data_IF_082501727489
#
_entry.id   IF_082501727489
#
_cell.length_a   1.000
_cell.length_b   1.000
_cell.length_c   1.000
_cell.angle_alpha   90.00
_cell.angle_beta   90.00
_cell.angle_gamma   90.00
#
_symmetry.space_group_name_H-M   'P 1'
#
loop_
_entity.id
_entity.type
_entity.pdbx_description
1 polymer ?
#
# COMPACT_ATOMS: atom_id res chain seq x y z
N UNK A 1 -5.05 53.86 -18.88
CA UNK A 1 -6.23 53.33 -18.87
C UNK A 1 -7.25 52.17 -18.60
N UNK A 2 -7.50 51.13 -19.47
CA UNK A 2 -7.82 50.29 -19.42
C UNK A 2 -7.13 48.97 -19.61
N UNK A 3 -6.27 48.76 -19.13
CA UNK A 3 -5.30 47.94 -18.58
C UNK A 3 -4.48 47.60 -17.31
N UNK A 4 -4.46 48.55 -16.40
CA UNK A 4 -4.88 48.23 -14.55
C UNK A 4 -6.16 47.54 -14.38
N UNK A 5 -7.23 48.04 -14.86
CA UNK A 5 -8.81 47.50 -14.67
C UNK A 5 -8.63 45.70 -15.41
N UNK A 6 -7.89 45.15 -16.23
CA UNK A 6 -8.02 43.83 -16.05
C UNK A 6 -7.17 43.33 -15.20
N UNK A 7 -5.81 43.97 -15.04
CA UNK A 7 -4.86 43.16 -13.45
C UNK A 7 -6.18 42.93 -12.38
N UNK A 8 -6.44 43.99 -12.31
CA UNK A 8 -6.82 44.03 -10.81
C UNK A 8 -8.22 42.68 -10.80
N UNK A 9 -8.70 42.28 -12.08
CA UNK A 9 -9.62 41.15 -11.84
C UNK A 9 -9.33 39.97 -12.28
N UNK A 10 -8.48 39.72 -12.92
CA UNK A 10 -7.61 38.53 -12.54
C UNK A 10 -7.15 37.79 -11.22
N UNK A 11 -6.93 39.41 -10.30
CA UNK A 11 -6.17 38.57 -9.15
C UNK A 11 -7.16 38.18 -7.80
N UNK A 12 -8.50 38.88 -8.12
CA UNK A 12 -9.65 38.15 -7.21
C UNK A 12 -10.33 36.78 -6.79
N UNK A 13 -9.78 35.74 -7.12
CA UNK A 13 -10.02 34.19 -7.46
C UNK A 13 -8.81 33.64 -6.17
N UNK A 14 -8.00 33.83 -5.23
CA UNK A 14 -7.58 33.16 -4.62
C UNK A 14 -7.98 34.04 -3.00
N UNK A 15 -8.87 34.60 -2.42
CA UNK A 15 -8.63 34.65 -0.76
C UNK A 15 -8.80 33.31 0.17
N UNK A 16 -7.84 33.08 0.72
CA UNK A 16 -7.33 32.15 1.03
C UNK A 16 -7.99 32.28 3.15
N UNK A 17 -8.43 33.45 3.50
CA UNK A 17 -9.47 34.04 4.29
C UNK A 17 -10.90 34.28 3.85
N UNK A 18 -11.69 33.14 3.73
CA UNK A 18 -12.93 33.70 3.45
C UNK A 18 -13.27 33.60 5.07
N UNK A 19 -14.72 35.03 4.72
CA UNK A 19 -15.07 35.34 6.37
C UNK A 19 -16.06 34.52 6.27
N UNK A 20 -16.13 33.35 6.42
CA UNK A 20 -17.13 32.10 7.22
C UNK A 20 -16.44 31.49 8.44
N UNK A 21 -17.74 31.88 9.18
CA UNK A 21 -16.62 31.47 10.78
C UNK A 21 -17.46 29.74 10.62
N UNK A 22 -15.75 29.15 11.23
CA UNK A 22 -15.89 27.94 11.33
C UNK A 22 -16.63 27.46 12.59
N UNK A 23 -17.43 26.54 12.64
CA UNK A 23 -18.45 26.42 13.64
C UNK A 23 -18.27 25.31 14.55
N UNK A 24 -17.08 24.25 13.80
CA UNK A 24 -16.45 23.09 14.20
C UNK A 24 -15.92 23.15 16.06
N UNK A 25 -16.03 24.35 16.47
CA UNK A 25 -15.04 24.01 17.92
C UNK A 25 -16.55 24.64 18.80
N UNK A 26 -17.53 25.92 18.09
CA UNK A 26 -18.58 26.74 18.86
C UNK A 26 -19.15 25.93 20.06
N UNK A 27 -19.45 24.59 20.24
CA UNK A 27 -19.87 23.77 21.32
C UNK A 27 -19.25 23.61 22.69
N UNK A 28 -17.38 23.68 22.30
CA UNK A 28 -16.82 23.65 23.45
C UNK A 28 -16.78 25.20 24.34
N UNK A 29 -16.92 26.25 23.99
CA UNK A 29 -17.24 27.67 24.56
C UNK A 29 -19.30 27.66 24.61
N UNK A 30 -20.00 26.76 24.46
CA UNK A 30 -21.07 26.82 24.73
C UNK A 30 -21.37 27.00 25.98
N UNK A 31 -22.36 27.75 26.71
CA UNK A 31 -22.14 27.83 28.44
C UNK A 31 -23.67 27.07 28.17
N UNK A 32 -23.72 26.57 29.45
CA UNK A 32 -25.14 25.60 29.81
C UNK A 32 -25.93 26.85 30.43
N UNK A 33 -27.55 26.53 30.37
CA UNK A 33 -28.56 27.51 30.35
C UNK A 33 -28.72 26.96 31.93
N UNK A 34 -29.42 27.96 32.85
CA UNK A 34 -29.69 27.79 34.08
C UNK A 34 -30.78 26.61 34.22
N UNK A 35 -31.21 25.46 35.09
CA UNK A 35 -32.54 24.95 35.10
C UNK A 35 -33.54 25.88 35.10
N UNK A 36 -35.03 25.72 34.84
CA UNK A 36 -36.13 26.33 35.22
C UNK A 36 -36.30 26.31 36.46
N UNK A 37 -36.57 27.30 37.42
CA UNK A 37 -37.32 27.42 38.33
C UNK A 37 -38.80 27.46 38.52
N UNK A 38 -39.26 26.11 39.54
CA UNK A 38 -40.63 26.40 39.35
C UNK A 38 -41.65 26.73 40.24
N UNK A 39 -42.98 27.28 40.16
CA UNK A 39 -43.13 28.01 41.54
C UNK A 39 -43.96 26.59 42.34
N UNK A 40 -43.56 27.04 43.78
CA UNK A 40 -43.94 26.02 44.47
C UNK A 40 -45.44 25.99 44.54
N UNK A 41 -46.44 26.18 43.76
CA UNK A 41 -47.42 25.55 43.57
C UNK A 41 -47.59 24.39 42.85
N UNK A 42 -46.37 23.51 42.04
CA UNK A 42 -45.95 23.01 41.30
C UNK A 42 -44.67 21.66 41.60
N UNK A 43 -45.51 20.15 41.17
CA UNK A 43 -44.88 19.02 42.06
C UNK A 43 -43.13 18.91 40.73
N UNK A 44 -42.46 19.19 41.60
CA UNK A 44 -41.17 18.90 40.94
C UNK A 44 -40.66 17.42 40.14
N UNK A 45 -41.48 16.63 40.58
CA UNK A 45 -41.10 15.31 40.63
C UNK A 45 -41.80 15.35 39.12
N UNK A 46 -42.70 15.53 38.79
CA UNK A 46 -43.59 15.49 37.47
C UNK A 46 -42.97 15.98 36.37
N UNK A 47 -41.77 17.36 36.18
CA UNK A 47 -40.71 18.19 35.06
C UNK A 47 -39.59 17.50 35.60
N UNK A 48 -39.21 16.35 35.64
CA UNK A 48 -37.91 15.99 34.86
C UNK A 48 -37.09 15.83 33.48
N UNK A 49 -35.97 16.67 33.48
CA UNK A 49 -35.12 16.75 32.54
C UNK A 49 -35.53 15.54 31.61
N UNK A 50 -35.74 15.42 30.41
CA UNK A 50 -35.91 14.64 29.37
C UNK A 50 -34.94 13.75 28.23
N UNK A 51 -34.03 14.87 28.50
CA UNK A 51 -32.19 14.29 28.05
C UNK A 51 -30.97 14.53 29.60
N UNK A 52 -31.12 13.77 30.92
CA UNK A 52 -30.01 14.52 31.43
C UNK A 52 -28.74 13.81 30.53
N UNK A 53 -27.84 14.81 30.81
CA UNK A 53 -26.60 14.88 30.29
C UNK A 53 -26.03 13.75 31.83
N UNK A 54 -25.18 12.78 31.31
CA UNK A 54 -24.41 12.16 33.13
C UNK A 54 -23.17 12.83 33.07
N UNK A 55 -23.46 13.30 34.45
CA UNK A 55 -21.90 13.38 34.56
C UNK A 55 -20.91 12.59 34.61
N UNK A 56 -19.97 13.17 34.01
CA UNK A 56 -18.55 12.48 33.77
C UNK A 56 -17.44 12.69 34.70
N UNK A 57 -16.89 11.61 35.60
CA UNK A 57 -15.86 11.99 36.58
C UNK A 57 -14.55 12.23 35.65
N UNK A 58 -14.20 13.07 34.93
CA UNK A 58 -12.84 13.28 34.39
C UNK A 58 -12.56 14.69 33.78
N UNK A 59 -11.26 15.19 33.57
CA UNK A 59 -10.99 16.59 33.38
C UNK A 59 -10.53 16.76 31.75
N UNK A 60 -11.90 17.30 31.62
CA UNK A 60 -11.87 17.85 29.75
C UNK A 60 -10.81 18.33 29.66
N UNK A 61 -9.92 17.55 29.15
CA UNK A 61 -8.85 18.03 28.36
C UNK A 61 -9.43 19.28 27.22
N UNK A 62 -9.57 20.63 27.52
CA UNK A 62 -9.73 21.46 26.10
C UNK A 62 -8.45 21.09 25.31
N UNK A 63 -8.39 20.60 24.54
CA UNK A 63 -7.56 20.40 22.90
C UNK A 63 -7.63 22.14 22.66
N UNK A 64 -7.13 23.08 22.68
CA UNK A 64 -6.84 23.88 22.38
C UNK A 64 -6.56 24.18 20.68
N UNK A 65 -5.91 22.75 19.95
CA UNK A 65 -5.67 22.79 18.74
C UNK A 65 -7.13 21.96 18.26
N UNK A 66 -7.59 23.24 17.23
CA UNK A 66 -8.70 22.75 16.03
C UNK A 66 -8.67 21.24 16.21
N UNK A 67 -10.10 20.49 16.33
CA UNK A 67 -10.58 19.13 15.26
C UNK A 67 -9.67 18.91 13.93
N UNK A 68 -8.50 18.12 14.40
CA UNK A 68 -7.41 18.01 13.29
C UNK A 68 -7.91 16.73 12.67
N UNK A 69 -8.76 16.84 11.18
CA UNK A 69 -8.88 15.50 10.53
C UNK A 69 -7.98 14.79 10.25
N UNK A 70 -7.87 13.55 10.43
CA UNK A 70 -6.82 12.51 10.54
C UNK A 70 -6.59 12.96 8.70
N UNK A 71 -4.97 13.00 8.47
CA UNK A 71 -4.47 13.37 7.39
C UNK A 71 -5.09 12.53 6.69
N UNK A 72 -5.49 12.71 5.27
CA UNK A 72 -6.33 11.68 4.29
C UNK A 72 -5.30 11.26 4.47
N UNK A 73 -5.79 9.73 4.08
CA UNK A 73 -4.90 8.98 3.90
C UNK A 73 -4.39 9.01 2.08
N UNK A 74 -3.25 8.83 1.60
CA UNK A 74 -2.52 9.11 0.03
C UNK A 74 -3.46 7.85 -0.51
N UNK A 75 -4.03 8.45 -1.43
CA UNK A 75 -4.73 7.62 -2.91
C UNK A 75 -3.57 6.90 -3.00
N UNK A 76 -3.39 5.61 -3.45
CA UNK A 76 -2.54 5.15 -4.48
C UNK A 76 -1.10 5.68 -5.49
N UNK A 77 -1.93 6.96 -6.19
CA UNK A 77 -1.77 8.00 -7.09
C UNK A 77 -0.83 8.95 -6.64
N UNK A 78 -0.69 9.21 -5.33
CA UNK A 78 0.20 9.86 -4.68
C UNK A 78 1.68 8.93 -4.05
N UNK A 79 1.36 7.72 -3.43
CA UNK A 79 2.73 6.93 -3.51
C UNK A 79 3.84 7.05 -4.23
N UNK A 80 3.36 6.90 -5.79
CA UNK A 80 4.00 7.07 -7.15
C UNK A 80 5.09 8.07 -6.70
N UNK A 81 4.40 9.17 -6.22
CA UNK A 81 5.91 10.65 -6.07
C UNK A 81 6.53 10.31 -4.71
N UNK A 82 6.27 9.55 -4.18
CA UNK A 82 7.17 8.82 -2.36
C UNK A 82 7.78 7.80 -2.82
N UNK A 83 7.45 7.15 -3.96
CA UNK A 83 8.23 5.68 -3.91
C UNK A 83 9.70 5.81 -4.54
N UNK A 84 10.56 5.07 -3.98
CA UNK A 84 12.08 4.76 -4.63
C UNK A 84 11.86 4.25 -6.13
N UNK A 85 12.20 5.50 -7.14
CA UNK A 85 12.05 4.05 -8.59
C UNK A 85 12.90 3.94 -8.83
N UNK A 86 14.08 2.89 -8.08
CA UNK A 86 14.37 1.58 -7.79
C UNK A 86 14.47 0.95 -6.56
N UNK A 87 14.16 -0.49 -6.26
CA UNK A 87 14.52 -0.95 -5.24
C UNK A 87 14.98 -2.46 -4.89
N UNK A 88 15.55 -3.12 -4.39
CA UNK A 88 16.23 -4.04 -4.17
C UNK A 88 15.40 -5.08 -3.81
N UNK A 89 15.34 -6.50 -4.47
CA UNK A 89 14.32 -7.54 -3.79
C UNK A 89 15.64 -8.67 -3.70
N UNK A 90 15.38 -9.62 -2.54
CA UNK A 90 15.99 -10.70 -2.74
C UNK A 90 15.27 -12.18 -2.19
N UNK A 91 15.78 -13.22 -2.09
CA UNK A 91 15.28 -14.14 -1.62
C UNK A 91 16.40 -15.13 -1.58
N UNK A 92 16.82 -15.67 -0.32
CA UNK A 92 17.90 -16.58 0.32
C UNK A 92 18.88 -16.26 -0.43
N UNK A 93 19.60 -16.60 -1.86
CA UNK A 93 21.14 -15.93 -2.21
C UNK A 93 20.68 -15.74 -3.53
N UNK A 94 19.24 -15.20 -4.11
CA UNK A 94 19.19 -14.54 -5.14
C UNK A 94 18.75 -12.74 -5.27
N UNK A 95 18.96 -11.95 -6.10
CA UNK A 95 18.81 -10.93 -5.65
C UNK A 95 18.71 -10.09 -7.23
N UNK A 96 17.77 -9.30 -7.14
CA UNK A 96 17.36 -8.47 -8.66
C UNK A 96 16.63 -6.59 -7.89
N UNK A 97 16.53 -5.85 -9.26
CA UNK A 97 16.12 -4.26 -8.97
C UNK A 97 14.53 -4.63 -9.59
N UNK A 98 13.79 -3.90 -8.72
CA UNK A 98 12.67 -3.63 -9.18
C UNK A 98 12.93 -1.78 -9.61
N UNK A 99 12.67 -1.57 -11.08
CA UNK A 99 12.42 -0.33 -10.98
C UNK A 99 11.01 0.11 -11.70
N UNK A 100 10.58 1.45 -11.07
CA UNK A 100 9.61 1.72 -11.47
C UNK A 100 9.13 2.53 -12.70
N UNK A 101 9.69 1.42 -13.74
CA UNK A 101 9.27 1.86 -14.90
C UNK A 101 8.82 0.48 -16.01
N UNK A 102 8.34 0.78 -17.28
CA UNK A 102 8.19 -0.36 -18.03
C UNK A 102 8.89 -1.04 -18.69
N UNK A 103 9.17 -2.50 -18.84
CA UNK A 103 10.67 -2.81 -19.99
C UNK A 103 11.05 -1.84 -20.46
N UNK A 104 10.04 -1.80 -21.89
CA UNK A 104 10.13 -0.83 -23.18
C UNK A 104 11.55 0.46 -22.44
N UNK A 105 11.16 1.25 -21.19
CA UNK A 105 11.50 2.42 -20.79
C UNK A 105 13.15 1.71 -20.24
N UNK A 106 13.12 0.91 -19.31
CA UNK A 106 14.29 0.38 -18.78
C UNK A 106 15.40 -0.01 -20.24
N UNK A 107 14.82 -0.66 -20.94
CA UNK A 107 16.12 -1.57 -21.82
C UNK A 107 16.63 -0.60 -22.44
N UNK A 108 16.58 0.94 -23.06
CA UNK A 108 17.69 2.20 -23.71
C UNK A 108 18.50 2.47 -22.33
N UNK A 109 17.81 2.01 -21.05
CA UNK A 109 18.67 2.38 -19.85
C UNK A 109 19.63 1.39 -19.86
N UNK A 110 19.52 0.16 -19.64
CA UNK A 110 20.21 -0.90 -19.92
C UNK A 110 21.18 -0.95 -20.66
N UNK A 111 20.93 -0.57 -22.26
CA UNK A 111 21.72 -0.91 -23.31
C UNK A 111 23.21 0.45 -23.18
N UNK A 112 22.17 2.09 -22.51
CA UNK A 112 23.29 2.86 -22.20
C UNK A 112 24.48 2.52 -20.90
N UNK A 113 23.59 1.84 -19.82
CA UNK A 113 24.36 1.63 -18.60
C UNK A 113 25.74 0.54 -19.26
N UNK A 114 25.33 -0.34 -19.97
CA UNK A 114 26.56 -1.44 -20.91
C UNK A 114 27.28 -0.18 -21.41
N UNK A 115 26.84 0.02 -22.21
CA UNK A 115 28.23 1.29 -23.10
C UNK A 115 28.89 2.52 -22.13
N UNK A 116 28.68 2.88 -21.10
CA UNK A 116 28.88 3.33 -20.22
C UNK A 116 29.94 3.30 -19.17
N UNK A 117 29.73 1.74 -18.86
CA UNK A 117 30.51 1.30 -18.21
C UNK A 117 31.42 0.43 -18.81
N UNK A 118 31.52 0.30 -20.21
CA UNK A 118 32.51 0.30 -21.25
C UNK A 118 31.98 -1.64 -20.91
N UNK A 119 31.25 -2.08 -20.69
CA UNK A 119 31.44 -3.52 -20.72
C UNK A 119 31.30 -4.03 -22.29
N UNK A 120 31.88 -4.71 -22.61
CA UNK A 120 32.02 -5.83 -24.21
C UNK A 120 30.45 -6.32 -24.23
N UNK A 121 30.08 -5.92 -25.09
CA UNK A 121 28.75 -6.60 -25.77
C UNK A 121 29.13 -7.47 -26.71
N UNK A 122 28.27 -8.81 -26.12
CA UNK A 122 29.06 -10.02 -27.36
C UNK A 122 27.21 -10.57 -28.35
N UNK A 123 26.41 -10.15 -27.47
CA UNK A 123 24.96 -10.61 -27.80
C UNK A 123 24.02 -9.24 -27.15
N UNK A 124 23.26 -8.82 -28.24
CA UNK A 124 21.80 -8.02 -27.71
C UNK A 124 20.41 -8.67 -28.25
N UNK A 125 19.75 -8.87 -27.57
CA UNK A 125 17.96 -9.17 -27.89
C UNK A 125 16.97 -8.45 -27.19
N UNK A 126 16.58 -7.17 -27.60
CA UNK A 126 15.40 -6.44 -27.13
C UNK A 126 14.17 -7.38 -27.00
N UNK A 127 13.55 -8.11 -27.51
CA UNK A 127 13.21 -9.17 -27.60
C UNK A 127 12.77 -9.92 -26.15
N UNK A 128 13.55 -10.53 -25.86
CA UNK A 128 13.97 -11.16 -24.85
C UNK A 128 14.48 -10.45 -23.62
N UNK A 129 14.52 -9.40 -23.72
CA UNK A 129 14.97 -8.29 -22.76
C UNK A 129 16.73 -8.75 -22.18
N UNK A 130 17.18 -9.39 -23.30
CA UNK A 130 18.80 -10.11 -22.67
C UNK A 130 19.61 -8.97 -23.20
N UNK A 131 21.13 -8.61 -22.57
CA UNK A 131 22.04 -8.40 -23.12
C UNK A 131 22.91 -9.25 -22.57
N UNK A 132 24.08 -9.89 -23.29
CA UNK A 132 24.97 -10.94 -23.04
C UNK A 132 26.30 -9.65 -23.28
N UNK A 133 27.27 -9.69 -22.03
CA UNK A 133 28.83 -9.05 -21.93
C UNK A 133 29.47 -10.15 -21.64
N UNK A 134 30.92 -9.74 -22.30
CA UNK A 134 31.75 -10.87 -22.05
C UNK A 134 32.12 -11.13 -20.17
N UNK A 135 31.35 -10.06 -19.07
CA UNK A 135 31.46 -10.10 -17.63
C UNK A 135 29.89 -10.97 -17.27
N UNK A 136 29.17 -10.23 -17.68
CA UNK A 136 27.59 -10.93 -17.14
C UNK A 136 26.74 -10.73 -18.21
N UNK A 137 25.57 -11.79 -17.90
CA UNK A 137 24.19 -11.07 -18.38
C UNK A 137 23.89 -10.17 -17.55
N UNK A 138 23.26 -8.92 -18.30
CA UNK A 138 22.00 -8.41 -18.30
C UNK A 138 20.50 -8.75 -18.69
N UNK A 139 19.67 -8.58 -17.70
CA UNK A 139 18.31 -8.80 -18.22
C UNK A 139 17.37 -8.12 -17.94
N UNK A 140 15.97 -7.73 -18.29
CA UNK A 140 15.03 -6.92 -18.50
C UNK A 140 13.88 -7.96 -18.52
N UNK A 141 12.61 -7.81 -17.35
CA UNK A 141 11.41 -8.36 -17.23
C UNK A 141 10.60 -7.45 -17.14
N UNK A 142 9.03 -7.77 -17.01
CA UNK A 142 7.69 -7.31 -17.01
C UNK A 142 8.00 -7.86 -15.39
N UNK A 143 8.22 -6.81 -14.41
CA UNK A 143 7.56 -6.88 -12.96
C UNK A 143 6.23 -7.32 -12.80
N UNK A 144 6.05 -7.69 -11.26
CA UNK A 144 4.78 -7.81 -10.97
C UNK A 144 3.58 -6.63 -11.01
N UNK A 145 3.75 -5.54 -10.56
CA UNK A 145 3.06 -4.11 -10.92
C UNK A 145 3.33 -3.62 -12.12
N UNK A 146 1.69 -3.62 -12.93
CA UNK A 146 2.14 -2.81 -13.95
C UNK A 146 2.76 -1.69 -14.02
N UNK A 147 3.88 -1.56 -15.21
CA UNK A 147 4.44 -0.53 -15.08
C UNK A 147 5.69 -0.60 -14.60
N UNK A 148 6.19 -1.62 -14.00
CA UNK A 148 7.45 -2.21 -12.81
C UNK A 148 8.35 -2.93 -13.79
N UNK A 149 9.39 -3.14 -14.05
CA UNK A 149 10.28 -3.75 -14.23
C UNK A 149 11.32 -4.45 -13.27
N UNK A 150 11.62 -6.02 -13.86
CA UNK A 150 12.80 -6.51 -12.93
C UNK A 150 14.09 -6.36 -13.98
N UNK A 151 15.21 -6.25 -13.00
CA UNK A 151 16.42 -6.02 -13.51
C UNK A 151 16.90 -7.22 -12.88
N UNK A 152 18.24 -7.77 -13.95
CA UNK A 152 19.28 -8.77 -13.27
C UNK A 152 20.41 -8.15 -13.70
N UNK A 153 21.43 -8.60 -13.25
CA UNK A 153 22.75 -8.92 -13.64
C UNK A 153 23.49 -10.09 -12.84
N UNK A 154 23.39 -11.44 -14.05
CA UNK A 154 23.56 -12.50 -13.49
C UNK A 154 25.35 -13.25 -14.43
N UNK A 155 25.94 -13.86 -13.46
CA UNK A 155 27.20 -14.51 -13.93
C UNK A 155 27.27 -16.05 -14.11
N UNK A 156 27.00 -16.88 -14.97
CA UNK A 156 26.84 -18.17 -14.63
C UNK A 156 25.59 -18.71 -14.14
N UNK A 157 24.44 -18.07 -13.82
CA UNK A 157 23.16 -17.64 -13.07
C UNK A 157 23.10 -17.58 -11.37
N UNK A 158 24.69 -16.65 -11.76
CA UNK A 158 24.39 -16.40 -9.71
C UNK A 158 24.25 -14.77 -10.36
N UNK A 159 23.37 -14.31 -8.67
CA UNK A 159 23.39 -12.58 -8.60
C UNK A 159 24.87 -11.99 -9.05
N UNK A 160 25.20 -10.97 -9.26
CA UNK A 160 26.31 -9.95 -9.11
C UNK A 160 26.01 -9.24 -8.30
N UNK A 161 26.53 -9.23 -7.21
CA UNK A 161 26.08 -8.56 -6.36
C UNK A 161 26.69 -6.66 -7.01
N UNK A 162 27.88 -6.75 -6.86
CA UNK A 162 28.78 -5.10 -7.33
C UNK A 162 27.85 -4.83 -8.29
N UNK A 163 27.83 -5.48 -9.61
CA UNK A 163 26.89 -5.45 -10.72
C UNK A 163 25.74 -4.40 -10.38
N UNK A 164 24.76 -5.58 -9.37
CA UNK A 164 23.14 -4.43 -8.86
C UNK A 164 23.37 -4.09 -8.25
N UNK A 165 24.53 -3.49 -7.65
CA UNK A 165 24.60 -1.57 -6.91
C UNK A 165 24.73 -0.56 -7.93
N UNK A 166 25.65 -1.07 -8.83
CA UNK A 166 26.16 -0.24 -9.77
C UNK A 166 24.98 0.22 -10.69
N UNK A 167 24.05 -0.83 -11.48
CA UNK A 167 22.90 -0.52 -11.76
C UNK A 167 21.88 0.20 -11.12
N UNK A 168 21.55 -0.53 -9.54
CA UNK A 168 20.86 0.64 -8.72
C UNK A 168 21.33 2.02 -8.77
N UNK A 169 22.44 2.19 -8.33
CA UNK A 169 22.80 4.02 -8.28
C UNK A 169 22.26 4.40 -9.65
N UNK A 170 22.88 3.79 -11.00
CA UNK A 170 22.63 4.65 -12.35
C UNK A 170 20.82 4.80 -12.81
N UNK A 171 19.92 3.66 -12.76
CA UNK A 171 18.51 4.16 -12.16
C UNK A 171 18.53 4.84 -11.59
N UNK A 172 18.67 5.13 -10.30
CA UNK A 172 18.39 6.37 -9.22
C UNK A 172 18.71 7.14 -9.74
N UNK A 173 19.83 8.01 -10.67
CA UNK A 173 20.43 9.26 -10.59
C UNK A 173 19.88 9.14 -12.19
N UNK A 174 18.99 8.52 -12.85
CA UNK A 174 18.03 8.88 -14.35
C UNK A 174 16.66 9.17 -13.58
N UNK A 175 15.69 8.69 -12.71
CA UNK A 175 14.66 8.47 -12.23
C UNK A 175 13.81 10.02 -12.46
N UNK A 176 14.58 11.14 -12.83
CA UNK A 176 13.75 12.08 -13.34
C UNK A 176 14.05 12.81 -15.04
N UNK A 177 14.37 11.96 -15.72
CA UNK A 177 14.61 12.69 -17.19
C UNK A 177 13.84 11.98 -17.84
N UNK A 178 12.79 12.36 -18.57
CA UNK A 178 12.17 12.07 -19.93
C UNK A 178 12.47 10.71 -20.96
N UNK A 179 12.46 9.51 -20.22
CA UNK A 179 12.82 8.35 -21.10
C UNK A 179 12.12 7.79 -22.27
N UNK A 180 12.75 8.09 -23.42
CA UNK A 180 12.40 7.68 -24.93
C UNK A 180 11.75 5.39 -24.61
N UNK A 181 10.65 5.71 -24.87
CA UNK A 181 10.64 4.41 -24.74
C UNK A 181 10.68 3.50 -26.08
N UNK A 182 11.31 2.52 -25.67
CA UNK A 182 11.82 1.67 -27.09
C UNK A 182 10.69 0.93 -27.29
N UNK A 183 10.13 0.93 -28.84
CA UNK A 183 9.48 0.46 -29.71
C UNK A 183 9.65 -1.23 -29.32
N UNK A 184 10.96 -1.66 -29.72
CA UNK A 184 11.57 -2.94 -29.68
C UNK A 184 11.24 -3.93 -28.31
N UNK A 185 11.05 -3.21 -27.38
CA UNK A 185 11.18 -3.88 -26.17
C UNK A 185 9.81 -4.00 -25.63
N UNK A 186 8.60 -2.88 -26.29
CA UNK A 186 7.14 -3.12 -26.05
C UNK A 186 6.52 -4.99 -25.69
N UNK A 187 7.20 -5.79 -26.37
CA UNK A 187 6.92 -7.04 -26.17
C UNK A 187 7.02 -7.78 -25.11
N UNK A 188 7.97 -6.49 -24.03
CA UNK A 188 8.40 -7.19 -22.89
C UNK A 188 7.33 -6.89 -21.85
N UNK A 189 6.51 -6.02 -22.28
CA UNK A 189 5.70 -5.54 -21.16
C UNK A 189 4.21 -6.73 -21.34
N UNK A 190 4.06 -7.65 -20.45
CA UNK A 190 3.31 -8.45 -20.79
C UNK A 190 2.18 -8.36 -19.90
N UNK A 191 0.86 -8.52 -20.70
CA UNK A 191 -0.25 -7.99 -19.86
C UNK A 191 -1.24 -9.44 -18.93
N UNK A 192 -0.60 -10.47 -18.64
CA UNK A 192 -0.53 -11.18 -17.22
C UNK A 192 -0.99 -10.39 -16.00
N UNK A 193 -2.50 -10.33 -15.67
CA UNK A 193 -2.63 -9.85 -14.62
C UNK A 193 -2.81 -10.98 -13.54
N UNK A 194 -2.32 -10.79 -11.95
CA UNK A 194 -2.96 -11.34 -11.05
C UNK A 194 -4.12 -11.40 -10.89
N UNK A 195 -5.34 -12.49 -10.50
CA UNK A 195 -6.81 -12.81 -10.33
C UNK A 195 -7.07 -13.15 -8.90
N UNK A 196 -8.15 -12.64 -9.20
CA UNK A 196 -8.76 -13.57 -7.36
C UNK A 196 -9.66 -14.35 -7.97
N UNK A 197 -9.37 -15.62 -7.21
CA UNK A 197 -10.26 -17.04 -8.15
C UNK A 197 -11.13 -17.38 -6.83
N UNK A 198 -11.87 -18.17 -6.95
CA UNK A 198 -12.80 -18.75 -6.13
C UNK A 198 -13.00 -20.56 -6.30
N UNK A 199 -12.05 -21.04 -5.33
CA UNK A 199 -12.10 -22.72 -5.96
C UNK A 199 -12.93 -23.53 -4.16
N UNK A 200 -14.15 -23.96 -5.24
CA UNK A 200 -15.00 -24.48 -3.66
C UNK A 200 -15.76 -23.20 -2.69
N UNK A 201 -15.18 -23.49 -1.36
CA UNK A 201 -15.55 -22.18 -0.33
C UNK A 201 -14.58 -21.61 -0.73
N UNK A 202 -13.17 -21.53 -0.97
CA UNK A 202 -12.41 -20.75 -0.83
C UNK A 202 -12.32 -19.87 -1.77
N UNK A 203 -11.46 -18.43 -1.28
CA UNK A 203 -10.78 -17.95 -2.41
C UNK A 203 -9.30 -18.12 -2.29
N UNK A 204 -8.38 -17.90 -3.26
CA UNK A 204 -7.21 -17.66 -3.66
C UNK A 204 -6.86 -16.48 -5.01
N UNK A 205 -5.50 -16.10 -4.95
CA UNK A 205 -5.02 -15.01 -5.76
C UNK A 205 -4.28 -16.23 -6.70
N UNK A 206 -4.83 -16.41 -7.78
CA UNK A 206 -3.45 -16.70 -8.57
C UNK A 206 -2.70 -15.75 -9.20
N UNK A 207 -1.16 -15.62 -9.16
CA UNK A 207 -0.62 -14.85 -9.76
C UNK A 207 0.61 -15.04 -10.48
N UNK A 208 0.65 -14.90 -11.44
CA UNK A 208 1.43 -15.16 -13.20
C UNK A 208 3.08 -15.32 -12.90
N UNK A 209 3.90 -15.34 -11.77
CA UNK A 209 5.02 -15.57 -11.29
C UNK A 209 5.24 -16.97 -10.81
N UNK A 210 6.50 -17.17 -10.68
CA UNK A 210 6.83 -17.99 -9.95
C UNK A 210 7.21 -17.95 -8.43
N UNK A 211 7.01 -18.58 -7.35
CA UNK A 211 7.01 -18.56 -6.26
C UNK A 211 7.93 -17.35 -5.16
N UNK A 212 9.13 -17.58 -5.96
CA UNK A 212 10.36 -16.99 -5.46
C UNK A 212 10.37 -15.32 -5.48
N UNK A 213 9.98 -15.11 -6.81
CA UNK A 213 9.56 -13.69 -6.82
C UNK A 213 8.71 -13.26 -6.50
N UNK A 214 7.15 -14.12 -6.41
CA UNK A 214 6.59 -14.01 -5.22
C UNK A 214 6.62 -13.52 -4.16
N UNK A 215 7.34 -14.43 -3.38
CA UNK A 215 7.42 -14.37 -2.06
C UNK A 215 8.54 -12.87 -1.71
N UNK A 216 9.52 -12.84 -2.08
CA UNK A 216 9.94 -11.55 -2.90
C UNK A 216 9.55 -10.14 -2.78
N UNK A 217 9.02 -10.02 -3.37
CA UNK A 217 7.69 -8.90 -3.78
C UNK A 217 6.70 -8.72 -2.56
N UNK A 218 5.66 -9.60 -2.34
CA UNK A 218 4.80 -9.96 -1.44
C UNK A 218 5.63 -9.27 0.26
N UNK A 219 6.84 -9.97 0.56
CA UNK A 219 7.64 -9.62 1.98
C UNK A 219 7.53 -8.57 1.63
N UNK A 220 8.35 -7.48 0.86
CA UNK A 220 8.81 -6.21 0.87
C UNK A 220 7.50 -5.39 1.07
N UNK A 221 6.27 -5.56 0.53
CA UNK A 221 5.28 -5.02 0.49
C UNK A 221 4.48 -5.20 1.75
N UNK A 222 4.45 -6.63 2.41
CA UNK A 222 3.98 -6.52 3.92
C UNK A 222 5.04 -5.87 4.83
N UNK A 223 6.20 -5.95 5.07
CA UNK A 223 7.25 -5.37 5.48
C UNK A 223 6.92 -3.97 5.55
N UNK A 224 6.33 -3.18 4.60
CA UNK A 224 6.06 -1.47 4.22
C UNK A 224 4.33 -1.43 4.43
N UNK A 225 3.36 -1.86 4.69
CA UNK A 225 2.76 -1.55 4.48
C UNK A 225 1.59 -2.33 6.07
N UNK A 226 2.00 -3.74 6.72
CA UNK A 226 1.54 -3.92 7.47
C UNK A 226 2.55 -3.61 8.60
N UNK A 227 2.02 -2.40 8.86
CA UNK A 227 3.12 -2.23 10.54
C UNK A 227 1.85 -2.01 11.70
N UNK A 228 0.79 -1.52 11.41
CA UNK A 228 -0.02 -1.44 12.28
C UNK A 228 -0.59 -1.90 13.24
N UNK A 229 -0.03 -1.88 14.68
CA UNK A 229 -0.62 -2.94 15.70
C UNK A 229 -1.48 -2.71 15.50
N UNK A 230 -2.35 -4.06 16.45
CA UNK A 230 -3.65 -4.41 16.60
C UNK A 230 -4.40 -4.61 15.34
N UNK A 231 -4.42 -4.43 14.15
CA UNK A 231 -5.26 -3.75 12.90
C UNK A 231 -4.37 -4.62 11.89
N UNK A 232 -3.09 -4.28 11.41
CA UNK A 232 -2.37 -5.28 10.27
C UNK A 232 -1.32 -5.18 10.59
N UNK A 233 -0.38 -6.07 10.99
CA UNK A 233 0.41 -6.04 11.09
C UNK A 233 1.24 -7.80 10.64
N UNK A 234 2.72 -7.38 10.22
CA UNK A 234 3.35 -8.35 9.69
C UNK A 234 3.99 -9.19 11.52
N UNK A 235 3.77 -10.27 11.19
CA UNK A 235 4.34 -11.25 12.27
C UNK A 235 5.82 -11.94 12.24
N UNK A 236 5.58 -12.56 11.25
CA UNK A 236 6.61 -13.32 10.79
C UNK A 236 6.80 -13.69 9.45
N UNK A 237 7.97 -14.02 8.61
CA UNK A 237 8.05 -14.29 7.02
C UNK A 237 9.39 -15.17 6.83
N UNK A 238 8.62 -16.44 6.46
CA UNK A 238 9.45 -17.52 6.30
C UNK A 238 9.74 -18.01 4.89
N UNK A 239 11.06 -17.66 4.36
CA UNK A 239 11.18 -17.90 2.61
C UNK A 239 11.68 -19.43 2.60
N UNK A 240 11.60 -20.12 3.36
CA UNK A 240 12.00 -21.55 2.96
C UNK A 240 10.22 -22.00 2.74
N UNK A 241 9.39 -21.89 3.85
CA UNK A 241 8.16 -22.18 3.74
C UNK A 241 7.44 -21.67 2.66
N UNK A 242 7.58 -20.38 2.12
CA UNK A 242 7.14 -19.39 1.32
C UNK A 242 5.67 -18.94 2.09
N UNK A 243 5.81 -18.97 3.39
CA UNK A 243 4.61 -17.90 4.11
C UNK A 243 4.84 -17.21 4.79
N UNK A 244 3.78 -16.15 5.12
CA UNK A 244 3.96 -15.22 6.34
C UNK A 244 2.76 -15.15 7.06
N UNK A 245 3.14 -15.22 8.40
CA UNK A 245 2.24 -15.02 9.59
C UNK A 245 2.08 -13.23 9.88
N UNK A 246 0.37 -13.20 9.88
CA UNK A 246 0.16 -11.56 9.69
C UNK A 246 -1.00 -11.80 11.04
N UNK A 247 -1.06 -10.64 11.39
CA UNK A 247 -2.04 -10.34 12.70
C UNK A 247 -2.96 -9.03 11.94
N UNK A 248 -4.59 -10.16 11.71
CA UNK A 248 -5.34 -8.67 10.55
C UNK A 248 -6.96 -8.79 11.68
N UNK A 249 -7.34 -7.22 11.43
CA UNK A 249 -8.36 -7.29 12.26
C UNK A 249 -9.14 -7.24 10.99
N UNK A 250 -10.31 -8.02 10.73
CA UNK A 250 -11.06 -8.10 9.21
C UNK A 250 -11.97 -6.96 9.21
N UNK A 251 -13.02 -6.23 7.98
CA UNK A 251 -13.73 -5.67 7.63
C UNK A 251 -14.75 -5.91 8.88
N UNK A 252 -15.39 -7.24 8.68
CA UNK A 252 -16.09 -7.36 9.47
C UNK A 252 -16.43 -7.46 11.09
N UNK A 253 -15.07 -7.65 11.31
CA UNK A 253 -14.71 -7.36 13.30
C UNK A 253 -14.69 -5.59 13.11
N UNK A 254 -14.33 -4.47 12.27
CA UNK A 254 -13.93 -3.01 12.46
C UNK A 254 -15.54 -2.47 12.38
N UNK A 255 -16.43 -3.38 10.91
CA UNK A 255 -17.50 -2.29 11.14
C UNK A 255 -18.80 -3.16 12.07
N UNK A 256 -18.37 -3.92 13.29
CA UNK A 256 -19.58 -4.30 14.74
C UNK A 256 -19.86 -2.81 14.83
N UNK A 257 -20.84 -3.76 15.24
CA UNK A 257 -21.99 -2.02 15.56
C UNK A 257 -21.98 -1.84 17.29
N UNK A 258 -21.42 -1.08 17.80
CA UNK A 258 -21.58 -0.47 19.18
C UNK A 258 -22.33 -1.17 19.96
N UNK A 259 -23.52 -1.40 19.50
CA UNK A 259 -24.65 -2.46 19.96
C UNK A 259 -24.18 -3.75 20.53
N UNK A 260 -24.07 -4.26 19.15
CA UNK A 260 -23.01 -6.31 18.88
C UNK A 260 -21.73 -5.92 20.01
N UNK A 261 -21.15 -4.94 20.08
CA UNK A 261 -19.67 -5.17 20.83
C UNK A 261 -20.41 -5.11 22.72
N UNK A 262 -21.62 -4.66 23.03
CA UNK A 262 -22.06 -5.13 24.15
C UNK A 262 -22.64 -5.95 24.80
N UNK A 263 -23.53 -6.94 23.66
CA UNK A 263 -23.99 -8.20 23.85
C UNK A 263 -22.96 -9.19 23.81
N UNK A 264 -21.39 -8.73 23.07
CA UNK A 264 -20.98 -9.96 23.56
C UNK A 264 -19.87 -10.54 24.08
N UNK A 265 -19.61 -11.83 24.53
CA UNK A 265 -18.60 -11.93 25.46
C UNK A 265 -16.97 -11.56 25.38
N UNK A 266 -16.99 -10.81 24.08
CA UNK A 266 -15.54 -10.89 23.57
C UNK A 266 -15.13 -9.44 23.37
N UNK A 267 -15.37 -8.98 24.25
CA UNK A 267 -15.09 -6.90 24.46
C UNK A 267 -13.58 -6.41 24.02
N UNK A 268 -12.77 -6.98 23.00
CA UNK A 268 -11.77 -6.86 22.71
C UNK A 268 -11.60 -6.53 21.53
N UNK A 269 -11.70 -5.56 20.47
CA UNK A 269 -11.13 -5.78 18.96
C UNK A 269 -9.86 -6.52 19.31
N UNK A 270 -10.12 -7.60 18.23
CA UNK A 270 -9.19 -8.48 18.29
C UNK A 270 -8.77 -8.93 16.95
N UNK A 271 -7.84 -8.25 16.47
CA UNK A 271 -6.81 -8.99 15.30
C UNK A 271 -6.66 -10.64 15.45
N UNK A 272 -6.68 -11.28 13.98
CA UNK A 272 -6.85 -12.81 14.31
C UNK A 272 -5.11 -13.11 14.23
N UNK A 273 -5.06 -13.71 13.96
CA UNK A 273 -3.69 -14.47 13.08
C UNK A 273 -3.91 -15.39 11.95
N UNK A 274 -3.81 -15.08 10.87
CA UNK A 274 -3.52 -15.88 9.46
C UNK A 274 -2.44 -15.63 8.74
N UNK A 275 -2.42 -17.04 7.97
CA UNK A 275 -0.93 -17.26 7.37
C UNK A 275 -1.47 -17.16 5.96
N UNK A 276 -0.86 -16.63 5.56
CA UNK A 276 -0.43 -16.22 3.97
C UNK A 276 0.54 -17.15 3.59
N UNK A 277 -0.11 -18.42 2.45
CA UNK A 277 0.37 -19.39 2.07
C UNK A 277 0.92 -19.34 0.74
N UNK A 278 2.08 -19.27 -0.29
CA UNK A 278 2.35 -19.00 -1.44
C UNK A 278 2.42 -20.61 -1.82
N UNK A 279 1.86 -21.21 -2.84
CA UNK A 279 2.06 -22.30 -3.50
C UNK A 279 2.52 -22.10 -5.05
N UNK A 280 3.45 -23.46 -5.26
CA UNK A 280 3.83 -22.91 -6.79
C UNK A 280 2.36 -23.93 -7.63
N UNK A 281 1.82 -23.84 -8.53
CA UNK A 281 1.03 -23.65 -9.54
C UNK A 281 1.71 -24.65 -10.80
N UNK A 282 2.83 -24.00 -11.13
CA UNK A 282 3.63 -24.30 -12.11
C UNK A 282 4.82 -23.47 -12.15
N UNK A 283 5.77 -23.53 -13.70
CA UNK A 283 7.20 -22.80 -13.59
C UNK A 283 7.12 -21.08 -13.70
N UNK A 284 5.83 -20.75 -13.69
CA UNK A 284 6.11 -19.15 -13.61
C UNK A 284 4.31 -18.59 -12.84
N UNK A 285 3.81 -19.54 -12.04
CA UNK A 285 2.50 -19.52 -12.07
C UNK A 285 2.68 -19.82 -9.93
N UNK A 286 2.02 -19.15 -9.20
CA UNK A 286 2.00 -19.19 -7.84
C UNK A 286 0.62 -18.93 -7.27
N UNK A 287 -0.07 -19.44 -6.44
CA UNK A 287 -1.15 -19.53 -5.89
C UNK A 287 -1.02 -19.13 -4.35
N UNK A 288 -1.52 -17.75 -4.14
CA UNK A 288 -1.62 -17.49 -2.71
C UNK A 288 -3.26 -17.53 -1.95
N UNK A 289 -2.96 -18.08 -0.81
CA UNK A 289 -4.13 -18.67 0.39
C UNK A 289 -4.22 -18.04 1.12
N UNK A 290 -4.61 -17.66 2.21
CA UNK A 290 -5.14 -17.50 3.29
C UNK A 290 -5.71 -18.52 4.20
N UNK A 291 -5.01 -18.53 4.97
CA UNK A 291 -4.96 -20.08 5.93
C UNK A 291 -5.57 -19.42 7.47
N UNK A 292 -6.47 -19.75 8.10
CA UNK A 292 -6.62 -19.27 9.47
C UNK A 292 -5.61 -19.83 10.48
N UNK A 293 -4.91 -19.39 11.14
CA UNK A 293 -4.00 -20.04 12.08
C UNK A 293 -4.53 -19.44 14.09
N UNK A 294 -5.70 -19.19 13.64
CA UNK A 294 -6.25 -19.03 15.01
C UNK A 294 -7.55 -19.45 15.46
N UNK A 295 -8.23 -19.52 16.45
CA UNK A 295 -9.59 -20.12 16.90
C UNK A 295 -10.36 -19.48 16.61
N UNK A 296 -10.67 -18.49 16.11
CA UNK A 296 -11.54 -17.68 15.52
C UNK A 296 -12.61 -17.82 14.54
N UNK A 297 -13.21 -17.56 13.68
CA UNK A 297 -14.26 -17.80 12.53
C UNK A 297 -13.01 -16.66 11.92
N UNK A 298 -13.04 -17.46 10.32
CA UNK A 298 -12.62 -17.17 9.13
C UNK A 298 -13.64 -16.72 7.97
N UNK A 299 -14.17 -16.22 8.08
CA UNK A 299 -15.64 -16.67 6.56
C UNK A 299 -14.88 -16.25 5.53
N UNK A 300 -15.49 -16.97 4.11
CA UNK A 300 -15.03 -16.87 2.97
C UNK A 300 -15.09 -15.23 2.83
N UNK A 301 -15.72 -14.19 3.25
CA UNK A 301 -15.99 -13.02 2.84
C UNK A 301 -14.93 -12.26 3.33
N UNK A 302 -14.34 -12.95 4.98
CA UNK A 302 -12.97 -11.96 5.39
C UNK A 302 -11.79 -12.89 4.59
N UNK A 303 -12.11 -13.79 4.38
CA UNK A 303 -10.55 -14.13 3.24
C UNK A 303 -10.74 -13.58 2.27
N UNK A 304 -11.45 -13.50 1.25
CA UNK A 304 -11.90 -12.47 0.13
C UNK A 304 -11.47 -11.27 0.37
N UNK A 305 -11.91 -10.46 1.31
CA UNK A 305 -11.23 -9.07 1.59
C UNK A 305 -9.89 -8.76 2.00
N UNK A 306 -9.57 -10.12 2.82
CA UNK A 306 -7.58 -10.22 2.95
C UNK A 306 -7.18 -10.00 2.00
N UNK A 307 -7.56 -11.36 0.77
CA UNK A 307 -6.87 -11.71 -0.56
C UNK A 307 -6.50 -10.12 -1.42
N UNK A 308 -7.98 -9.79 -1.42
CA UNK A 308 -8.18 -8.28 -2.16
C UNK A 308 -7.13 -7.21 -1.13
N UNK A 309 -7.16 -7.12 -0.44
CA UNK A 309 -6.19 -5.79 -0.03
C UNK A 309 -4.61 -6.38 -0.32
N UNK A 310 -4.24 -7.78 0.19
CA UNK A 310 -3.34 -8.11 -0.04
C UNK A 310 -2.71 -7.94 -1.75
N UNK A 311 -3.47 -8.72 -2.54
CA UNK A 311 -3.02 -8.16 -3.88
C UNK A 311 -2.95 -7.56 -4.34
N UNK A 312 -4.07 -6.21 -3.42
CA UNK A 312 -4.08 -4.53 -4.12
C UNK A 312 -2.49 -3.81 -3.62
N UNK A 313 -1.99 -5.08 -2.96
CA UNK A 313 -0.16 -4.23 -2.78
C UNK A 313 0.54 -4.96 -3.77
N UNK A 314 0.20 -6.17 -4.63
CA UNK A 314 0.87 -6.42 -6.11
C UNK A 314 0.49 -5.84 -7.46
N UNK A 315 -0.57 -4.71 -7.34
CA UNK A 315 -1.01 -4.11 -8.36
C UNK A 315 -0.55 -3.03 -8.33
#
# INVERSE_FOLDING_TARGET
MPLVAAIALATAGCARDGYYHDRNIDYADASGSSPLVLPDTRNPNRYRDAMPVPEAAGDFRTSEDRFRAPSPQPLAAGRAAERDFVERRSIGRDSWLVVGADPGTVWPQLEDFARTRGLQVTASDSSRGVIETSQARLSVRQGLRAGDSEVRCDQGGRPVSACLEEMEQYFAARSASASSSSLAAQRLAGEERLRLEQRGDDWVVAIPLDVDRTWAELSHQLQQDFTVEERRELLDSDPAAHDFLISYMTQSERDRNPLQVIFSPDVRQMSQQIRLVLESAGTEQTVLRAVNASERAFTPEDQRELLERVSGLLR
#
